data_IF_860437228625
#
_entry.id   IF_860437228625
#
_cell.length_a   1.000
_cell.length_b   1.000
_cell.length_c   1.000
_cell.angle_alpha   90.00
_cell.angle_beta   90.00
_cell.angle_gamma   90.00
#
_symmetry.space_group_name_H-M   'P 1'
#
loop_
_entity.id
_entity.type
_entity.pdbx_description
1 polymer ?
#
# COMPACT_ATOMS: atom_id res chain seq x y z
N UNK A 1 17.58 -19.10 -23.83
CA UNK A 1 16.17 -18.81 -23.61
C UNK A 1 16.08 -17.36 -22.96
N UNK A 2 15.94 -16.25 -23.49
CA UNK A 2 15.37 -15.05 -23.44
C UNK A 2 14.28 -15.33 -22.19
N UNK A 3 14.03 -14.69 -21.20
CA UNK A 3 12.74 -14.58 -20.68
C UNK A 3 12.03 -13.40 -21.17
N UNK A 4 11.05 -14.01 -21.85
CA UNK A 4 10.77 -12.69 -21.86
C UNK A 4 10.26 -11.74 -20.11
N UNK A 5 10.19 -10.85 -20.36
CA UNK A 5 9.92 -10.45 -19.27
C UNK A 5 8.45 -9.45 -19.45
N UNK A 6 8.11 -10.27 -20.13
CA UNK A 6 6.20 -9.40 -19.43
C UNK A 6 6.28 -8.45 -18.72
N UNK A 7 6.61 -7.06 -19.39
CA UNK A 7 6.09 -5.62 -18.73
C UNK A 7 4.95 -6.00 -17.73
N UNK A 8 4.60 -6.74 -16.75
CA UNK A 8 3.22 -6.97 -15.90
C UNK A 8 3.14 -5.27 -15.49
N UNK A 9 1.81 -4.76 -15.72
CA UNK A 9 1.61 -3.71 -15.32
C UNK A 9 1.59 -3.93 -13.67
N UNK A 10 2.71 -3.84 -12.57
CA UNK A 10 2.47 -3.72 -11.31
C UNK A 10 1.98 -3.58 -10.79
N UNK A 11 0.85 -3.78 -9.99
CA UNK A 11 -0.23 -3.55 -9.14
C UNK A 11 0.75 -2.50 -8.09
N UNK A 12 0.38 -0.78 -8.30
CA UNK A 12 1.02 0.15 -7.57
C UNK A 12 0.50 -0.29 -6.27
N UNK A 13 1.23 -0.47 -4.97
CA UNK A 13 0.74 -0.10 -3.66
C UNK A 13 1.60 0.61 -2.76
N UNK A 14 0.59 1.23 -2.04
CA UNK A 14 1.64 2.38 -1.40
C UNK A 14 0.71 1.87 0.17
N UNK A 15 2.11 1.97 1.29
CA UNK A 15 2.03 1.65 1.76
C UNK A 15 2.13 2.80 3.19
N UNK A 16 0.80 3.00 3.75
CA UNK A 16 0.52 4.34 4.63
C UNK A 16 0.56 3.90 6.08
N UNK A 17 1.78 4.09 6.81
CA UNK A 17 1.80 4.00 8.34
C UNK A 17 3.33 3.96 8.75
N UNK A 18 3.68 3.50 9.98
CA UNK A 18 4.81 3.89 10.61
C UNK A 18 5.65 2.28 10.91
N UNK A 19 5.09 1.58 11.12
CA UNK A 19 5.63 0.18 10.86
C UNK A 19 6.68 -0.12 9.95
N UNK A 20 7.76 -0.40 10.02
CA UNK A 20 8.48 -0.76 9.65
C UNK A 20 9.18 -2.14 9.12
N UNK A 21 8.51 -2.78 10.03
CA UNK A 21 8.70 -4.28 9.75
C UNK A 21 7.63 -4.94 9.31
N UNK A 22 6.54 -4.46 8.99
CA UNK A 22 5.32 -4.92 8.25
C UNK A 22 5.85 -4.17 6.78
N UNK A 23 5.80 -2.99 6.40
CA UNK A 23 6.87 -2.39 5.17
C UNK A 23 7.80 -3.37 4.79
N UNK A 24 9.03 -3.21 5.43
CA UNK A 24 9.90 -4.17 4.77
C UNK A 24 9.50 -5.71 4.57
N UNK A 25 8.62 -6.54 5.46
CA UNK A 25 8.01 -7.54 5.05
C UNK A 25 7.16 -7.38 3.95
N UNK A 26 6.11 -6.48 3.72
CA UNK A 26 5.51 -6.38 2.57
C UNK A 26 6.71 -5.83 0.89
N UNK A 27 7.69 -5.20 1.37
CA UNK A 27 8.48 -5.27 0.45
C UNK A 27 9.34 -6.48 0.05
N UNK A 28 9.83 -7.52 1.23
CA UNK A 28 10.28 -8.18 0.51
C UNK A 28 9.30 -9.27 0.20
N UNK A 29 7.89 -9.43 0.29
CA UNK A 29 7.20 -10.12 -0.32
C UNK A 29 6.87 -9.91 -1.42
N UNK A 30 6.81 -8.34 -2.07
CA UNK A 30 6.65 -7.70 -3.58
C UNK A 30 8.29 -8.27 -4.27
N UNK A 31 9.33 -7.88 -3.65
CA UNK A 31 10.43 -8.58 -4.57
C UNK A 31 10.50 -9.88 -4.64
N UNK A 32 10.04 -11.11 -4.00
CA UNK A 32 10.28 -12.17 -4.35
C UNK A 32 8.88 -12.35 -5.42
N UNK A 33 8.03 -12.10 -4.93
CA UNK A 33 6.59 -12.70 -6.20
C UNK A 33 6.70 -11.69 -7.46
N UNK A 34 7.09 -10.44 -7.57
CA UNK A 34 7.25 -9.70 -8.63
C UNK A 34 5.99 -9.12 -9.22
N UNK A 35 5.39 -9.53 -8.69
CA UNK A 35 3.54 -9.19 -8.62
C UNK A 35 2.65 -7.66 -8.54
N UNK A 36 3.50 -6.95 -7.54
CA UNK A 36 3.25 -5.85 -7.09
C UNK A 36 4.52 -4.75 -6.94
N UNK A 37 4.45 -3.80 -6.83
CA UNK A 37 5.66 -2.76 -6.58
C UNK A 37 4.75 -1.71 -5.26
N UNK A 38 5.88 -1.90 -4.02
CA UNK A 38 5.18 -1.44 -2.87
C UNK A 38 6.46 -0.25 -2.59
N UNK A 39 6.04 1.22 -2.33
CA UNK A 39 6.10 2.72 -2.22
C UNK A 39 5.95 2.64 -0.82
N UNK A 40 6.56 3.41 0.22
CA UNK A 40 6.05 3.73 1.39
C UNK A 40 5.56 5.44 1.16
N UNK A 41 4.76 5.83 2.00
CA UNK A 41 4.48 7.07 2.07
C UNK A 41 3.70 7.74 2.90
N UNK A 42 3.69 8.99 3.31
CA UNK A 42 3.18 10.10 4.35
C UNK A 42 1.42 10.04 3.73
N UNK A 43 0.30 9.74 4.64
CA UNK A 43 -1.01 10.32 3.81
C UNK A 43 -1.12 11.67 4.23
N UNK A 44 -1.55 11.52 2.06
CA UNK A 44 -1.71 12.85 1.65
C UNK A 44 -3.32 12.38 1.19
N UNK A 45 -4.26 13.60 1.41
CA UNK A 45 -5.48 13.36 0.43
C UNK A 45 -5.22 13.31 -1.22
N UNK A 46 -4.83 13.94 -1.74
CA UNK A 46 -4.14 12.68 -3.20
C UNK A 46 -4.07 11.63 -3.23
N UNK A 47 -3.97 10.48 -2.40
CA UNK A 47 -3.98 9.50 -2.33
C UNK A 47 -5.27 8.80 -2.68
N UNK A 48 -6.47 9.31 -2.59
CA UNK A 48 -7.62 9.16 -2.98
C UNK A 48 -7.92 8.97 -3.63
N UNK A 49 -7.07 10.37 -4.70
CA UNK A 49 -7.56 9.86 -6.52
C UNK A 49 -6.27 8.88 -7.03
N UNK A 50 -5.34 8.62 -6.46
CA UNK A 50 -4.81 7.76 -7.27
C UNK A 50 -5.49 6.33 -7.18
N UNK A 51 -5.57 5.45 -8.43
CA UNK A 51 -5.60 4.22 -8.59
C UNK A 51 -4.76 3.02 -8.20
N UNK A 52 -3.76 3.63 -7.37
CA UNK A 52 -2.94 2.95 -6.55
C UNK A 52 -4.07 1.76 -5.11
N UNK A 53 -3.37 0.60 -4.56
CA UNK A 53 -3.90 0.04 -3.92
C UNK A 53 -3.28 0.57 -2.34
N UNK A 54 -4.12 0.90 -1.18
CA UNK A 54 -3.73 1.52 -0.26
C UNK A 54 -3.65 0.65 0.79
N UNK A 55 -2.35 0.46 1.27
CA UNK A 55 -1.98 -0.70 2.36
C UNK A 55 -2.03 0.37 3.89
N UNK A 56 -3.24 0.77 4.56
CA UNK A 56 -3.30 1.45 5.48
C UNK A 56 -2.85 1.01 7.21
N UNK A 57 -2.21 1.32 8.01
CA UNK A 57 -1.58 0.88 9.12
C UNK A 57 -2.03 1.47 10.36
N UNK A 58 -2.04 1.24 11.05
CA UNK A 58 -2.99 1.09 12.62
C UNK A 58 -1.83 1.85 13.61
N UNK A 59 -0.28 2.17 13.27
CA UNK A 59 0.10 2.96 14.28
C UNK A 59 0.60 4.21 13.27
N UNK A 60 -0.26 4.29 12.43
CA UNK A 60 -0.85 6.25 11.71
C UNK A 60 -1.55 6.61 12.81
N UNK A 61 -0.80 8.26 13.06
CA UNK A 61 -1.99 9.18 13.95
C UNK A 61 -2.83 9.46 13.19
N UNK A 62 -4.45 9.52 13.86
CA UNK A 62 -5.66 9.20 13.49
C UNK A 62 -5.96 8.23 12.58
N UNK A 63 -5.38 6.98 12.95
CA UNK A 63 -5.39 5.60 11.66
C UNK A 63 -7.40 5.97 11.60
N UNK A 64 -8.36 5.96 12.82
CA UNK A 64 -9.86 5.94 12.53
C UNK A 64 -9.85 7.01 11.40
N UNK A 65 -9.41 8.21 11.81
CA UNK A 65 -10.32 9.22 11.20
C UNK A 65 -9.52 8.89 9.38
N UNK A 66 -8.23 9.00 8.93
CA UNK A 66 -7.78 8.42 7.61
C UNK A 66 -8.43 7.74 7.44
N UNK A 67 -8.59 6.30 7.83
CA UNK A 67 -9.23 5.27 7.27
C UNK A 67 -10.97 5.97 7.00
N UNK A 68 -11.77 6.31 7.69
CA UNK A 68 -13.06 6.63 6.94
C UNK A 68 -12.95 7.49 6.52
N UNK A 69 -11.96 8.98 6.14
CA UNK A 69 -11.94 9.38 4.73
C UNK A 69 -11.56 8.59 3.33
N UNK A 70 -10.44 7.53 3.43
CA UNK A 70 -10.23 6.84 2.54
C UNK A 70 -11.49 5.76 1.87
N UNK A 71 -12.28 5.21 2.95
CA UNK A 71 -13.79 4.61 2.57
C UNK A 71 -14.94 5.15 1.65
N UNK A 72 -14.63 6.63 2.62
CA UNK A 72 -16.05 7.17 1.81
C UNK A 72 -15.84 7.75 0.71
N UNK A 73 -14.18 8.15 0.15
CA UNK A 73 -14.24 8.19 -1.58
C UNK A 73 -13.45 6.61 -2.46
N UNK A 74 -14.01 5.65 -1.52
CA UNK A 74 -14.28 4.24 -2.72
C UNK A 74 -12.47 4.33 -2.98
N UNK A 75 -11.28 4.48 -1.90
CA UNK A 75 -10.24 4.10 -2.83
C UNK A 75 -9.65 2.74 -2.43
N UNK A 76 -9.00 2.12 -3.12
CA UNK A 76 -8.50 0.59 -3.03
C UNK A 76 -8.23 0.29 -1.89
N UNK A 77 -8.82 0.30 -0.25
CA UNK A 77 -7.99 0.33 0.53
C UNK A 77 -7.73 -1.13 0.67
N UNK A 78 -6.69 -1.67 1.83
CA UNK A 78 -6.34 -2.74 3.03
C UNK A 78 -5.95 -1.99 4.02
N UNK A 79 -6.83 -2.71 4.95
CA UNK A 79 -6.39 -2.74 6.51
C UNK A 79 -5.61 -3.67 7.02
N UNK A 80 -4.43 -2.97 7.66
CA UNK A 80 -3.35 -3.50 8.79
C UNK A 80 -3.65 -2.84 9.87
N UNK A 81 -4.61 -3.83 11.37
CA UNK A 81 -4.70 -3.92 12.22
C UNK A 81 -3.89 -4.73 13.09
N UNK A 82 -2.66 -3.95 14.06
CA UNK A 82 -2.71 -5.22 15.14
C UNK A 82 -3.73 -5.09 16.36
N UNK A 83 -4.00 -6.56 16.59
CA UNK A 83 -4.75 -6.71 17.93
C UNK A 83 -4.19 -6.49 19.30
#
# INVERSE_FOLDING_TARGET
>A
MQENKNIYNLNKVTFIGKDLNIYNSLKNLSSHLGSFNINRALYSDQLIKSNEILILDDSLKQFKEKMLILEKNSANLFLLIEK
#
